data_IF_613657338778
#
_entry.id   IF_613657338778
#
_cell.length_a   1.000
_cell.length_b   1.000
_cell.length_c   1.000
_cell.angle_alpha   90.00
_cell.angle_beta   90.00
_cell.angle_gamma   90.00
#
_symmetry.space_group_name_H-M   'P 1'
#
loop_
_entity.id
_entity.type
_entity.pdbx_description
1 polymer ?
#
# COMPACT_ATOMS: atom_id res chain seq x y z
N UNK A 1 20.42 -0.42 13.66
CA UNK A 1 18.90 -1.11 13.63
C UNK A 1 18.32 -1.05 11.95
N UNK A 2 18.65 -2.54 11.75
CA UNK A 2 19.19 -3.56 10.42
C UNK A 2 17.90 -3.13 9.54
N UNK A 3 18.06 -2.39 8.95
CA UNK A 3 17.24 -1.94 7.31
C UNK A 3 17.03 -2.65 6.61
N UNK A 4 17.98 -3.53 6.03
CA UNK A 4 18.04 -5.15 5.33
C UNK A 4 16.88 -5.84 5.33
N UNK A 5 16.35 -6.18 6.79
CA UNK A 5 15.71 -7.02 7.15
C UNK A 5 14.10 -6.38 6.54
N UNK A 6 13.96 -5.11 6.43
CA UNK A 6 12.53 -4.53 6.35
C UNK A 6 12.87 -4.00 4.61
N UNK A 7 13.81 -4.31 4.23
CA UNK A 7 13.38 -3.43 2.54
C UNK A 7 14.88 -3.15 2.05
N UNK A 8 15.19 -3.49 1.08
CA UNK A 8 16.42 -3.14 -0.21
C UNK A 8 15.98 -1.58 -0.48
N UNK A 9 17.44 -1.30 -0.49
CA UNK A 9 17.91 0.09 -0.84
C UNK A 9 18.12 -0.45 -2.26
N UNK A 10 17.00 1.05 -2.77
CA UNK A 10 17.05 1.27 -4.53
C UNK A 10 17.70 1.84 -5.20
N UNK A 11 18.98 0.85 -6.02
CA UNK A 11 20.14 1.75 -6.65
C UNK A 11 19.97 2.31 -7.58
N UNK A 12 18.80 1.71 -8.70
CA UNK A 12 18.45 2.33 -10.05
C UNK A 12 17.19 3.26 -9.67
N UNK A 13 17.10 4.78 -9.12
CA UNK A 13 16.05 5.11 -9.13
C UNK A 13 16.41 6.87 -9.68
N UNK A 14 15.44 7.46 -10.61
CA UNK A 14 15.78 8.51 -11.49
C UNK A 14 16.61 9.56 -10.18
N UNK A 15 17.50 10.15 -11.20
CA UNK A 15 18.34 11.54 -10.22
C UNK A 15 17.02 12.13 -9.16
N UNK A 16 15.86 12.57 -10.08
CA UNK A 16 14.86 13.55 -9.42
C UNK A 16 14.23 12.93 -8.11
N UNK A 17 13.89 11.73 -7.97
CA UNK A 17 13.36 10.87 -6.57
C UNK A 17 14.47 10.31 -6.16
N UNK A 18 15.57 10.51 -6.26
CA UNK A 18 16.78 10.55 -5.33
C UNK A 18 17.05 11.54 -4.15
N UNK A 19 16.61 12.73 -4.84
CA UNK A 19 17.00 14.29 -4.07
C UNK A 19 15.36 14.72 -3.41
N UNK A 20 14.34 13.95 -3.78
CA UNK A 20 12.90 14.24 -2.67
C UNK A 20 13.33 14.21 -1.47
N UNK A 21 13.88 12.98 -1.06
CA UNK A 21 13.91 12.59 0.49
C UNK A 21 14.52 13.61 1.30
N UNK A 22 15.82 14.24 0.36
CA UNK A 22 16.61 15.03 1.22
C UNK A 22 16.31 16.59 0.90
N UNK A 23 15.38 16.80 0.11
CA UNK A 23 14.48 18.48 0.14
C UNK A 23 13.26 18.35 1.12
N UNK A 24 12.30 17.51 0.68
CA UNK A 24 11.02 17.02 1.50
C UNK A 24 11.23 16.20 2.31
N UNK A 25 12.03 16.92 3.54
CA UNK A 25 12.58 15.98 4.68
C UNK A 25 11.06 15.22 5.44
N UNK A 26 9.72 15.70 5.43
CA UNK A 26 8.10 15.61 6.12
C UNK A 26 7.87 15.06 4.77
N UNK A 27 6.28 14.22 4.51
CA UNK A 27 5.50 13.97 3.94
C UNK A 27 4.49 14.59 4.08
N UNK A 28 4.37 15.40 4.91
CA UNK A 28 2.61 15.76 5.98
C UNK A 28 2.10 17.11 4.80
N UNK A 29 2.62 17.57 4.04
CA UNK A 29 2.29 19.00 3.30
C UNK A 29 1.61 18.53 1.51
N UNK A 30 1.94 17.17 1.78
CA UNK A 30 1.42 16.66 -0.11
C UNK A 30 -0.27 15.96 0.03
N UNK A 31 -0.99 16.08 1.21
CA UNK A 31 -1.88 14.68 0.87
C UNK A 31 -2.99 15.35 0.89
N UNK A 32 -3.20 14.95 -0.72
CA UNK A 32 -4.61 15.26 -1.39
C UNK A 32 -5.54 13.83 -0.98
N UNK A 33 -7.08 14.28 -0.84
CA UNK A 33 -7.81 13.77 0.01
C UNK A 33 -9.02 13.89 -1.31
N UNK A 34 -9.52 12.22 -1.95
CA UNK A 34 -10.05 12.10 -3.03
C UNK A 34 -11.34 11.27 -2.24
N UNK A 35 -12.42 11.56 -2.90
CA UNK A 35 -13.74 10.99 -2.03
C UNK A 35 -14.22 10.04 -3.48
N UNK A 36 -14.92 8.86 -3.40
CA UNK A 36 -15.17 8.06 -3.71
C UNK A 36 -16.34 7.34 -3.26
N UNK A 37 -17.28 7.54 -4.26
CA UNK A 37 -19.18 6.44 -3.65
C UNK A 37 -18.75 5.28 -4.66
N UNK A 38 -18.73 4.02 -3.49
CA UNK A 38 -18.46 3.01 -4.43
C UNK A 38 -20.13 1.80 -3.92
N UNK A 39 -20.65 1.42 -4.34
CA UNK A 39 -21.88 0.57 -4.45
C UNK A 39 -22.18 -0.61 -3.97
N UNK A 40 -22.42 -0.71 -2.86
CA UNK A 40 -21.73 -1.79 -1.78
C UNK A 40 -22.91 -3.37 -1.89
N UNK A 41 -24.45 -3.22 -3.14
CA UNK A 41 -24.66 -4.26 -3.37
C UNK A 41 -23.90 -5.30 -3.44
N UNK A 42 -23.29 -5.00 -5.21
CA UNK A 42 -22.67 -6.49 -5.23
C UNK A 42 -21.36 -7.01 -4.57
N UNK A 43 -21.10 -6.27 -3.56
CA UNK A 43 -20.15 -6.86 -2.43
C UNK A 43 -21.07 -7.86 -1.67
N UNK A 44 -22.24 -7.10 -1.73
CA UNK A 44 -23.18 -7.92 -0.21
C UNK A 44 -23.49 -9.20 -1.08
N UNK A 45 -23.83 -9.78 -2.19
CA UNK A 45 -24.11 -10.15 -2.86
C UNK A 45 -22.96 -11.36 -3.09
N UNK A 46 -21.55 -11.00 -2.95
CA UNK A 46 -20.90 -11.61 -3.25
C UNK A 46 -20.29 -12.61 -1.64
N UNK A 47 -20.66 -11.45 -0.23
CA UNK A 47 -19.91 -12.07 1.08
C UNK A 47 -21.66 -12.98 1.14
N UNK A 48 -22.63 -12.95 0.54
CA UNK A 48 -23.72 -14.03 1.01
C UNK A 48 -23.78 -14.92 0.30
N UNK A 49 -22.57 -15.12 -1.00
CA UNK A 49 -22.56 -16.52 -1.75
C UNK A 49 -21.79 -16.89 -0.88
N UNK A 50 -20.75 -16.65 -0.58
CA UNK A 50 -19.61 -17.18 0.03
C UNK A 50 -20.02 -17.83 1.22
N UNK A 51 -20.33 -17.04 2.10
CA UNK A 51 -21.47 -17.08 3.47
C UNK A 51 -22.25 -18.75 2.81
N UNK A 52 -22.74 -18.77 2.15
CA UNK A 52 -23.49 -20.27 1.36
C UNK A 52 -22.40 -21.48 1.26
N UNK A 53 -21.59 -20.98 0.92
CA UNK A 53 -19.81 -22.04 0.39
C UNK A 53 -19.51 -22.69 1.79
N UNK A 54 -19.84 -21.83 3.00
CA UNK A 54 -19.44 -22.04 4.68
C UNK A 54 -18.41 -21.06 4.61
N UNK A 55 -18.17 -20.37 3.83
CA UNK A 55 -16.86 -19.03 4.03
C UNK A 55 -17.41 -17.57 4.43
N UNK A 56 -17.37 -17.37 5.83
CA UNK A 56 -17.46 -16.22 6.52
C UNK A 56 -16.64 -15.17 6.29
N UNK A 57 -16.82 -14.39 5.22
CA UNK A 57 -15.83 -12.80 5.13
C UNK A 57 -17.08 -11.80 5.38
N UNK A 58 -15.85 -10.61 5.96
CA UNK A 58 -16.36 -9.29 6.03
C UNK A 58 -15.79 -8.42 5.07
N UNK A 59 -16.63 -7.15 4.63
CA UNK A 59 -15.74 -6.19 4.06
C UNK A 59 -14.52 -5.41 4.42
N UNK A 60 -13.96 -5.29 5.42
CA UNK A 60 -12.51 -5.75 5.79
C UNK A 60 -11.92 -6.81 5.50
N UNK A 61 -12.40 -7.96 4.97
CA UNK A 61 -11.33 -9.02 3.85
C UNK A 61 -11.03 -8.26 2.99
N UNK A 62 -12.36 -7.91 2.20
CA UNK A 62 -12.19 -7.74 0.79
C UNK A 62 -11.56 -6.21 0.81
N UNK A 63 -11.26 -5.46 1.43
CA UNK A 63 -10.69 -4.17 1.88
C UNK A 63 -9.21 -4.62 1.63
N UNK A 64 -9.00 -5.17 2.47
CA UNK A 64 -7.49 -5.56 2.89
C UNK A 64 -6.73 -6.66 1.92
N UNK A 65 -7.77 -7.14 1.08
CA UNK A 65 -7.16 -7.83 -0.69
C UNK A 65 -7.34 -6.84 -1.45
N UNK A 66 -7.91 -5.81 -1.80
CA UNK A 66 -7.85 -4.81 -2.17
C UNK A 66 -6.66 -4.13 -2.36
N UNK A 67 -6.14 -3.59 -1.10
CA UNK A 67 -4.88 -3.28 -0.20
C UNK A 67 -3.82 -4.00 -1.09
N UNK A 68 -3.74 -5.00 -0.28
CA UNK A 68 -2.83 -5.76 -0.72
C UNK A 68 -2.77 -5.78 -2.36
N UNK A 69 -3.64 -6.16 -3.08
CA UNK A 69 -3.47 -6.03 -4.52
C UNK A 69 -3.07 -4.89 -5.26
N UNK A 70 -3.67 -3.76 -4.35
CA UNK A 70 -3.35 -2.45 -5.13
C UNK A 70 -1.53 -2.30 -4.67
N UNK A 71 -0.80 -2.89 -3.70
CA UNK A 71 0.02 -2.57 -2.94
C UNK A 71 0.89 -3.09 -4.10
N UNK A 72 0.65 -4.39 -4.26
CA UNK A 72 1.28 -5.47 -5.14
C UNK A 72 1.11 -4.74 -6.78
N UNK A 73 0.42 -4.33 -7.28
CA UNK A 73 0.67 -3.83 -8.48
C UNK A 73 1.36 -2.47 -8.80
N UNK A 74 1.12 -1.77 -7.34
CA UNK A 74 1.64 -0.60 -7.51
C UNK A 74 2.98 -0.37 -6.66
N UNK A 75 4.22 -0.79 -6.80
CA UNK A 75 5.20 -1.28 -5.76
C UNK A 75 5.75 -0.02 -5.43
N UNK A 76 5.47 1.11 -5.94
CA UNK A 76 6.26 2.70 -5.95
C UNK A 76 5.25 3.12 -4.23
N UNK A 77 4.53 2.63 -4.08
CA UNK A 77 3.58 2.30 -2.88
C UNK A 77 3.86 1.88 -1.98
N UNK A 78 4.72 1.09 -1.78
CA UNK A 78 5.66 0.26 -0.90
C UNK A 78 6.68 0.67 -0.58
N UNK A 79 7.29 1.77 -0.99
CA UNK A 79 8.71 2.19 -0.78
C UNK A 79 8.56 3.37 0.65
N UNK A 80 9.76 3.41 1.34
CA UNK A 80 9.74 4.13 2.43
C UNK A 80 11.23 5.14 2.37
N UNK A 81 11.00 6.23 2.85
CA UNK A 81 12.70 7.17 2.59
C UNK A 81 13.47 6.85 4.28
N UNK A 82 14.35 6.63 4.19
CA UNK A 82 15.61 6.68 5.42
C UNK A 82 16.69 7.19 5.07
N UNK A 83 17.05 8.37 6.48
CA UNK A 83 18.77 8.55 6.01
C UNK A 83 19.01 9.35 4.61
N UNK A 84 17.98 9.98 3.86
CA UNK A 84 17.82 10.62 2.26
C UNK A 84 18.14 9.14 1.24
N UNK A 85 18.38 8.41 1.88
CA UNK A 85 17.86 7.28 0.68
C UNK A 85 16.57 6.77 0.72
N UNK A 86 15.94 5.79 -1.10
CA UNK A 86 14.86 5.09 -0.88
C UNK A 86 14.53 3.89 -0.70
N UNK A 87 14.03 3.07 0.12
CA UNK A 87 14.38 1.68 -0.02
C UNK A 87 12.28 1.23 -0.52
N UNK A 88 12.61 -0.55 -0.49
CA UNK A 88 10.98 -1.04 -0.94
C UNK A 88 11.15 -1.83 0.19
N UNK A 89 10.24 -2.13 0.55
CA UNK A 89 10.08 -3.04 1.63
C UNK A 89 9.68 -4.61 0.78
N UNK A 90 10.10 -5.40 1.67
CA UNK A 90 10.04 -6.90 0.84
C UNK A 90 9.01 -7.48 1.11
N UNK A 91 7.86 -7.09 1.53
CA UNK A 91 6.66 -7.96 1.99
C UNK A 91 5.26 -6.61 2.27
N UNK A 92 4.32 -7.24 2.12
CA UNK A 92 3.24 -6.33 2.22
C UNK A 92 2.47 -6.58 4.23
N UNK A 93 2.45 -5.49 4.23
CA UNK A 93 1.72 -5.98 6.06
C UNK A 93 0.92 -4.89 5.56
N UNK A 94 -0.51 -5.25 6.16
CA UNK A 94 -1.73 -4.48 6.23
C UNK A 94 -2.55 -5.15 7.69
N UNK A 95 -3.01 -4.10 8.68
CA UNK A 95 -3.05 -4.33 9.47
C UNK A 95 -5.11 -4.94 9.92
#
# INVERSE_FOLDING_TARGET
MDTEVDGRKLKTVPPFFRVIPCVMLERNDAQVYFKQDIKLKELDEYIDRKAKEGIKLSYMNIIYAAIVRIIAERPYLNRFAMNGSLYARNQIFVL
#
